data_IF_019810125023
#
_entry.id   IF_019810125023
#
_cell.length_a   1.000
_cell.length_b   1.000
_cell.length_c   1.000
_cell.angle_alpha   90.00
_cell.angle_beta   90.00
_cell.angle_gamma   90.00
#
_symmetry.space_group_name_H-M   'P 1'
#
loop_
_entity.id
_entity.type
_entity.pdbx_description
1 polymer ?
#
# COMPACT_ATOMS: atom_id res chain seq x y z
N UNK A 1 -9.40 18.50 3.77
CA UNK A 1 -8.43 17.99 4.74
C UNK A 1 -7.27 17.30 4.26
N UNK A 2 -6.67 17.50 2.85
CA UNK A 2 -5.64 16.81 2.52
C UNK A 2 -5.02 15.84 3.19
N UNK A 3 -4.72 14.73 2.91
CA UNK A 3 -3.84 13.44 4.06
C UNK A 3 -2.98 12.58 3.26
N UNK A 4 -1.53 13.36 3.51
CA UNK A 4 -0.39 12.30 2.70
C UNK A 4 0.00 11.13 3.18
N UNK A 5 -0.94 10.73 4.75
CA UNK A 5 -0.65 9.66 5.41
C UNK A 5 -1.98 9.04 6.07
N UNK A 6 -1.60 7.77 5.78
CA UNK A 6 -2.93 6.90 6.21
C UNK A 6 -2.54 5.39 7.04
N UNK A 7 -2.80 5.36 8.51
CA UNK A 7 -2.59 3.80 8.74
C UNK A 7 -4.03 3.02 8.51
N UNK A 8 -3.73 1.92 7.97
CA UNK A 8 -5.39 0.85 7.45
C UNK A 8 -4.66 -0.52 8.51
N UNK A 9 -5.52 -1.25 8.79
CA UNK A 9 -5.50 -2.03 9.00
C UNK A 9 -6.16 -3.13 8.23
N UNK A 10 -5.33 -4.14 7.79
CA UNK A 10 -6.02 -4.70 6.95
C UNK A 10 -6.06 -6.91 7.58
N UNK A 11 -6.95 -6.92 7.54
CA UNK A 11 -7.17 -8.49 7.49
C UNK A 11 -8.06 -9.31 6.35
N UNK A 12 -7.08 -10.39 6.02
CA UNK A 12 -7.20 -11.23 5.14
C UNK A 12 -8.41 -12.27 5.63
N UNK A 13 -9.17 -13.07 4.67
CA UNK A 13 -9.78 -14.15 5.14
C UNK A 13 -9.22 -15.34 5.69
N UNK A 14 -9.87 -15.66 6.96
CA UNK A 14 -9.61 -16.98 7.34
C UNK A 14 -9.82 -18.02 6.27
N UNK A 15 -9.06 -18.91 6.39
CA UNK A 15 -9.57 -20.95 5.70
C UNK A 15 -10.68 -21.24 5.91
N UNK A 16 -11.49 -21.92 5.24
CA UNK A 16 -12.47 -22.17 5.81
C UNK A 16 -12.15 -24.12 6.51
N UNK A 17 -12.55 -24.09 7.72
CA UNK A 17 -12.22 -25.92 8.60
C UNK A 17 -12.79 -27.01 7.15
N UNK A 18 -11.95 -27.97 7.29
CA UNK A 18 -12.27 -29.33 6.55
C UNK A 18 -13.37 -29.78 7.09
N UNK A 19 -13.90 -30.83 6.71
CA UNK A 19 -15.01 -31.37 7.30
C UNK A 19 -14.55 -33.06 7.42
N UNK A 20 -14.54 -33.27 9.26
CA UNK A 20 -14.90 -34.81 9.33
C UNK A 20 -16.07 -35.41 8.83
N UNK A 21 -15.68 -36.53 8.40
CA UNK A 21 -17.40 -37.17 7.77
C UNK A 21 -17.28 -38.23 7.21
N UNK A 22 -18.17 -39.22 7.30
CA UNK A 22 -18.22 -40.88 6.84
C UNK A 22 -19.31 -40.80 6.21
N UNK A 23 -19.46 -41.41 4.69
CA UNK A 23 -21.08 -41.85 3.92
C UNK A 23 -21.32 -42.70 4.77
N UNK A 24 -22.60 -42.51 4.82
CA UNK A 24 -24.02 -43.26 5.38
C UNK A 24 -25.07 -43.38 4.20
N UNK A 25 -25.46 -44.64 4.42
CA UNK A 25 -25.92 -45.12 3.10
C UNK A 25 -27.05 -46.53 3.91
N UNK A 26 -28.06 -46.35 3.36
CA UNK A 26 -29.27 -47.34 4.43
C UNK A 26 -28.47 -49.32 3.88
N UNK A 27 -27.87 -49.52 3.09
CA UNK A 27 -27.01 -50.70 3.17
C UNK A 27 -25.50 -51.09 3.03
N UNK A 28 -24.94 -49.50 3.59
CA UNK A 28 -23.42 -49.95 3.41
C UNK A 28 -23.03 -49.45 5.13
N UNK A 29 -23.06 -50.03 5.76
CA UNK A 29 -22.68 -49.84 7.44
C UNK A 29 -21.38 -49.08 7.76
N UNK A 30 -20.40 -49.31 6.66
CA UNK A 30 -19.13 -48.66 6.94
C UNK A 30 -18.63 -48.33 5.60
N UNK A 31 -19.60 -46.94 5.03
CA UNK A 31 -18.77 -45.55 4.62
C UNK A 31 -17.47 -45.27 4.33
N UNK A 32 -16.62 -45.16 3.76
CA UNK A 32 -14.84 -44.41 3.95
C UNK A 32 -15.61 -42.74 3.95
N UNK A 33 -14.52 -42.23 4.48
CA UNK A 33 -14.57 -40.58 4.35
C UNK A 33 -14.64 -39.89 3.30
N UNK A 34 -16.03 -39.21 3.42
CA UNK A 34 -16.80 -38.36 2.87
C UNK A 34 -16.34 -36.95 3.21
N UNK A 35 -15.48 -36.35 3.95
CA UNK A 35 -15.78 -34.84 4.33
C UNK A 35 -14.49 -34.16 3.98
N UNK A 36 -15.10 -33.51 3.10
CA UNK A 36 -14.80 -32.46 2.41
C UNK A 36 -13.54 -31.35 2.67
N UNK A 37 -12.53 -30.66 2.17
CA UNK A 37 -11.88 -29.33 2.58
C UNK A 37 -12.65 -28.50 2.47
N UNK A 38 -12.41 -27.73 3.34
CA UNK A 38 -12.95 -25.99 3.62
C UNK A 38 -12.27 -25.01 2.40
N UNK A 39 -12.82 -24.00 1.86
CA UNK A 39 -12.77 -23.07 1.27
C UNK A 39 -11.14 -22.14 1.19
N UNK A 40 -10.61 -21.59 0.40
CA UNK A 40 -9.37 -20.36 0.83
C UNK A 40 -10.02 -19.41 1.21
N UNK A 41 -9.58 -18.66 2.01
CA UNK A 41 -9.65 -17.50 2.24
C UNK A 41 -9.66 -16.46 1.08
N UNK A 42 -10.38 -15.13 1.05
CA UNK A 42 -10.35 -14.01 0.42
C UNK A 42 -8.83 -13.01 0.65
N UNK A 43 -8.50 -12.34 -0.25
CA UNK A 43 -7.02 -11.77 0.06
C UNK A 43 -7.22 -10.14 -0.10
N UNK A 44 -6.38 -9.79 0.39
CA UNK A 44 -6.54 -8.18 1.03
C UNK A 44 -5.46 -7.38 -0.18
N UNK A 45 -5.72 -7.07 -1.49
CA UNK A 45 -5.28 -6.62 -2.21
C UNK A 45 -5.35 -4.84 -3.07
N UNK A 46 -4.43 -4.11 -2.94
CA UNK A 46 -4.33 -3.03 -3.17
C UNK A 46 -4.01 -2.56 -4.57
N UNK A 47 -4.86 -1.81 -4.97
CA UNK A 47 -4.51 -1.56 -6.43
C UNK A 47 -4.61 0.10 -6.71
N UNK A 48 -3.60 0.13 -7.87
CA UNK A 48 -3.15 1.92 -8.31
C UNK A 48 -4.85 2.13 -9.25
N UNK A 49 -5.32 2.95 -8.40
CA UNK A 49 -6.12 3.48 -9.47
C UNK A 49 -6.31 5.10 -9.63
N UNK A 50 -6.06 5.80 -10.93
CA UNK A 50 -6.36 6.99 -11.04
C UNK A 50 -7.44 7.99 -10.83
N UNK A 51 -8.59 7.20 -10.25
CA UNK A 51 -9.83 7.71 -9.63
C UNK A 51 -9.39 8.22 -8.37
N UNK A 52 -8.98 7.70 -7.53
CA UNK A 52 -8.23 8.23 -6.23
C UNK A 52 -6.95 9.38 -6.02
N UNK A 53 -7.34 10.07 -5.60
CA UNK A 53 -6.05 11.38 -5.69
C UNK A 53 -5.41 11.59 -4.62
N UNK A 54 -6.44 10.94 -3.55
CA UNK A 54 -5.84 11.47 -2.36
C UNK A 54 -6.05 10.03 -1.07
N UNK A 55 -5.65 9.92 -0.23
CA UNK A 55 -5.88 8.96 1.34
C UNK A 55 -6.61 9.52 2.42
N UNK A 56 -7.33 10.67 1.80
CA UNK A 56 -8.67 10.97 2.95
C UNK A 56 -9.95 9.80 3.22
N UNK A 57 -10.03 8.91 2.04
CA UNK A 57 -11.03 8.05 2.51
C UNK A 57 -10.77 6.70 3.60
N UNK A 58 -9.17 6.90 3.76
CA UNK A 58 -8.73 5.67 4.81
C UNK A 58 -8.51 6.37 6.03
N UNK A 59 -8.72 8.00 6.19
CA UNK A 59 -8.91 8.36 6.93
C UNK A 59 -9.91 8.03 7.79
N UNK A 60 -11.49 7.71 7.18
CA UNK A 60 -12.77 7.21 7.47
C UNK A 60 -12.52 6.17 7.92
N UNK A 61 -12.40 5.04 6.76
CA UNK A 61 -12.59 3.38 6.38
C UNK A 61 -10.83 3.24 6.94
N UNK A 62 -10.63 3.25 8.31
CA UNK A 62 -9.42 2.20 8.67
C UNK A 62 -9.07 1.06 8.79
N UNK A 63 -10.25 -0.07 8.40
CA UNK A 63 -10.57 -1.22 8.92
C UNK A 63 -11.22 -2.16 7.49
N UNK A 64 -10.16 -2.89 7.01
CA UNK A 64 -10.55 -3.58 5.00
C UNK A 64 -10.22 -5.21 5.66
N UNK A 65 -11.78 -6.07 5.84
CA UNK A 65 -11.25 -7.32 5.62
C UNK A 65 -12.28 -8.25 4.45
N UNK A 66 -11.15 -9.29 4.30
CA UNK A 66 -11.37 -9.59 3.24
C UNK A 66 -12.61 -11.02 3.42
N UNK A 67 -12.99 -11.83 2.57
CA UNK A 67 -14.02 -12.69 3.32
C UNK A 67 -13.27 -13.66 3.68
N UNK A 68 -14.25 -14.57 4.57
CA UNK A 68 -13.74 -16.21 4.96
C UNK A 68 -13.73 -17.50 4.04
N UNK A 69 -12.75 -18.16 4.12
CA UNK A 69 -13.22 -19.63 3.11
C UNK A 69 -14.44 -19.84 3.91
N UNK A 70 -15.39 -20.55 3.45
CA UNK A 70 -16.63 -21.61 3.91
C UNK A 70 -16.45 -23.13 4.32
N UNK A 71 -16.80 -23.43 4.99
CA UNK A 71 -16.10 -24.73 5.98
C UNK A 71 -16.34 -26.04 4.87
N UNK A 72 -15.51 -27.29 4.67
CA UNK A 72 -16.11 -27.95 3.86
C UNK A 72 -17.55 -29.11 4.61
N UNK A 73 -17.62 -29.67 3.36
CA UNK A 73 -19.08 -30.31 4.16
C UNK A 73 -18.86 -31.88 3.82
N UNK A 74 -20.03 -32.77 4.21
CA UNK A 74 -20.58 -34.15 4.20
C UNK A 74 -20.47 -34.15 2.44
N UNK A 75 -20.54 -36.03 2.22
CA UNK A 75 -20.30 -36.09 0.60
C UNK A 75 -19.23 -35.32 -0.48
N UNK A 76 -18.06 -35.36 0.02
CA UNK A 76 -17.55 -34.34 -0.83
C UNK A 76 -17.72 -32.94 -1.22
N UNK A 77 -18.44 -32.72 -0.62
CA UNK A 77 -18.87 -30.81 -1.04
C UNK A 77 -17.56 -29.80 0.08
N UNK A 78 -16.77 -29.62 -0.86
CA UNK A 78 -16.11 -28.31 -1.12
C UNK A 78 -16.31 -27.22 -0.08
N UNK A 79 -15.92 -26.66 0.28
CA UNK A 79 -16.17 -25.07 0.81
C UNK A 79 -15.98 -23.83 -0.39
N UNK A 80 -16.49 -22.87 -0.70
CA UNK A 80 -16.67 -21.92 -1.58
C UNK A 80 -15.15 -20.93 -0.66
N UNK A 81 -14.50 -20.62 -1.81
CA UNK A 81 -13.52 -19.72 -1.15
C UNK A 81 -13.90 -18.26 -0.97
N UNK A 82 -13.03 -17.61 -0.21
CA UNK A 82 -13.67 -16.31 0.77
C UNK A 82 -13.44 -15.14 -0.51
N UNK A 83 -13.97 -13.99 -0.53
CA UNK A 83 -14.10 -12.72 -1.27
C UNK A 83 -13.24 -12.11 -1.15
N UNK A 84 -12.24 -11.91 -2.50
CA UNK A 84 -11.02 -10.99 -2.12
C UNK A 84 -11.87 -9.05 -1.97
N UNK A 85 -10.97 -8.76 -1.02
CA UNK A 85 -11.23 -7.22 -1.07
C UNK A 85 -9.83 -6.29 -1.78
N UNK A 86 -10.33 -5.39 -2.80
CA UNK A 86 -9.89 -4.32 -3.39
C UNK A 86 -9.70 -3.60 -2.64
N UNK A 87 -8.55 -2.51 -2.81
CA UNK A 87 -8.39 -1.38 -1.86
C UNK A 87 -8.05 -0.48 -2.60
N UNK A 88 -8.63 0.94 -3.45
CA UNK A 88 -8.34 1.34 -4.51
C UNK A 88 -7.29 2.51 -3.68
N UNK A 89 -5.99 2.74 -3.87
CA UNK A 89 -5.05 3.57 -3.45
C UNK A 89 -4.67 4.31 -4.88
N UNK A 90 -4.00 5.55 -4.57
CA UNK A 90 -3.47 6.81 -5.45
C UNK A 90 -2.10 6.44 -6.30
N UNK A 91 -1.73 6.75 -7.43
CA UNK A 91 -1.08 6.15 -7.97
C UNK A 91 0.60 7.10 -7.00
N UNK A 92 1.53 6.49 -6.92
CA UNK A 92 2.60 6.95 -5.90
C UNK A 92 2.66 6.72 -4.41
N UNK A 93 1.87 5.71 -3.89
CA UNK A 93 1.43 5.41 -2.58
C UNK A 93 2.65 4.32 -2.48
N UNK A 94 3.61 4.64 -1.37
CA UNK A 94 4.37 4.15 -0.72
C UNK A 94 3.61 3.03 0.30
N UNK A 95 3.54 2.13 0.63
CA UNK A 95 3.45 1.13 1.87
C UNK A 95 4.35 0.63 2.35
N UNK A 96 4.13 1.14 4.43
CA UNK A 96 5.23 0.77 5.07
C UNK A 96 4.70 0.17 6.04
N UNK A 97 5.71 -0.95 6.72
CA UNK A 97 4.85 -1.41 8.20
C UNK A 97 4.84 -0.32 9.47
N UNK A 98 4.69 -0.92 10.12
CA UNK A 98 4.51 -0.59 11.66
C UNK A 98 6.21 0.12 11.96
N UNK A 99 6.98 -0.57 11.50
CA UNK A 99 8.55 -0.10 12.01
C UNK A 99 9.29 0.90 10.63
N UNK A 100 8.31 1.31 9.57
CA UNK A 100 9.14 2.11 9.07
C UNK A 100 9.64 2.14 7.80
N UNK A 101 9.97 0.66 7.29
CA UNK A 101 9.95 -0.38 6.37
C UNK A 101 9.44 -0.28 5.26
N UNK A 102 10.02 -0.23 4.05
CA UNK A 102 9.02 0.16 2.40
C UNK A 102 8.98 -1.19 1.95
N UNK A 103 7.38 -1.65 2.26
CA UNK A 103 7.09 -2.64 2.06
C UNK A 103 6.67 -2.78 0.42
N UNK A 104 6.61 -1.94 -0.06
CA UNK A 104 6.12 -1.67 -1.84
C UNK A 104 5.90 -0.51 -1.90
N UNK A 105 5.77 -0.06 -3.32
CA UNK A 105 5.82 1.34 -3.98
C UNK A 105 4.99 1.32 -5.00
N UNK A 106 3.78 1.84 -5.33
CA UNK A 106 2.76 1.29 -6.28
C UNK A 106 2.43 2.54 -7.08
N UNK A 107 2.80 2.97 -7.98
CA UNK A 107 3.09 3.37 -8.63
C UNK A 107 2.29 3.53 -9.78
N UNK A 108 2.27 2.44 -10.83
CA UNK A 108 1.44 2.09 -11.94
C UNK A 108 0.52 2.22 -12.51
N UNK A 109 -1.06 2.32 -12.96
CA UNK A 109 -1.80 2.02 -13.04
C UNK A 109 -2.29 0.86 -12.86
N UNK A 110 -3.66 0.58 -12.23
CA UNK A 110 -3.92 -0.79 -12.69
C UNK A 110 -2.69 -1.86 -11.57
N UNK A 111 -1.74 -1.22 -11.01
CA UNK A 111 -1.01 -2.22 -10.58
C UNK A 111 -1.89 -2.55 -9.06
N UNK A 112 -0.87 -3.83 -8.73
CA UNK A 112 -1.78 -4.75 -8.05
C UNK A 112 -0.67 -4.98 -7.07
N UNK A 113 -0.98 -5.62 -5.53
CA UNK A 113 -0.11 -5.64 -4.27
C UNK A 113 -1.26 -6.79 -3.69
N UNK A 114 -0.74 -7.79 -3.06
CA UNK A 114 -1.43 -8.44 -1.98
C UNK A 114 -0.86 -7.89 -0.86
N UNK A 115 -1.88 -7.14 0.13
CA UNK A 115 -0.62 -6.18 1.01
C UNK A 115 -1.57 -7.42 2.59
N UNK A 116 -2.37 -8.48 2.62
CA UNK A 116 -2.27 -9.63 2.89
C UNK A 116 -2.80 -10.63 2.32
N UNK A 117 -2.05 -12.09 2.57
CA UNK A 117 -2.98 -13.44 2.05
C UNK A 117 -3.91 -14.06 2.82
N UNK A 118 -4.59 -14.35 1.86
CA UNK A 118 -5.90 -15.46 2.84
C UNK A 118 -5.43 -17.14 3.27
N UNK A 119 -5.86 -17.35 4.11
CA UNK A 119 -5.52 -18.47 4.55
C UNK A 119 -5.90 -19.19 3.82
N UNK A 120 -5.05 -21.08 4.02
CA UNK A 120 -4.93 -22.43 3.22
C UNK A 120 -6.19 -22.28 3.94
N UNK A 121 -7.28 -23.45 2.84
CA UNK A 121 -7.92 -24.16 3.33
C UNK A 121 -7.66 -25.40 4.56
N UNK A 122 -8.67 -25.92 5.47
CA UNK A 122 -8.13 -26.83 6.29
C UNK A 122 -8.82 -28.14 5.30
N UNK A 123 -7.98 -29.16 5.21
CA UNK A 123 -8.32 -30.41 5.02
C UNK A 123 -9.19 -31.21 5.35
N UNK A 124 -10.10 -32.04 4.86
CA UNK A 124 -11.13 -32.77 5.23
C UNK A 124 -10.70 -34.23 5.21
N UNK A 125 -11.53 -35.16 6.02
CA UNK A 125 -10.64 -36.44 6.32
C UNK A 125 -10.38 -37.32 5.08
N UNK A 126 -11.34 -37.30 3.99
CA UNK A 126 -10.88 -37.66 2.83
C UNK A 126 -9.36 -37.57 2.22
N UNK A 127 -9.52 -35.99 2.08
CA UNK A 127 -8.29 -35.52 1.77
C UNK A 127 -6.60 -36.36 2.67
N UNK A 128 -7.18 -36.87 3.65
CA UNK A 128 -6.23 -37.05 4.95
C UNK A 128 -5.60 -38.52 4.82
N UNK A 129 -6.57 -39.11 4.05
CA UNK A 129 -6.24 -40.67 3.85
C UNK A 129 -5.17 -41.12 3.17
N UNK A 130 -4.55 -40.46 2.74
CA UNK A 130 -3.06 -41.15 1.99
C UNK A 130 -2.10 -40.83 2.73
N UNK A 131 -2.13 -40.24 3.89
CA UNK A 131 -1.07 -39.76 4.99
C UNK A 131 -1.55 -40.04 6.26
N UNK A 132 -2.63 -40.31 6.87
CA UNK A 132 -3.27 -40.74 8.51
C UNK A 132 -3.38 -42.23 8.25
N UNK A 133 -4.28 -42.85 7.10
CA UNK A 133 -4.58 -44.19 6.64
C UNK A 133 -5.67 -44.37 6.24
N UNK A 134 -6.68 -45.39 6.53
CA UNK A 134 -8.24 -45.59 5.63
C UNK A 134 -8.81 -44.93 6.21
N UNK A 135 -8.92 -44.69 7.70
CA UNK A 135 -10.08 -43.79 8.52
C UNK A 135 -9.75 -42.95 9.13
N UNK A 136 -9.35 -41.58 8.75
CA UNK A 136 -9.55 -40.39 9.37
C UNK A 136 -10.01 -40.20 9.91
N UNK A 137 -10.34 -39.62 11.53
CA UNK A 137 -11.40 -39.56 12.01
C UNK A 137 -11.61 -37.79 12.45
N UNK A 138 -10.34 -37.43 12.09
CA UNK A 138 -10.25 -35.98 12.38
C UNK A 138 -10.04 -35.04 11.12
N UNK A 139 -10.42 -33.75 10.93
CA UNK A 139 -9.72 -33.08 10.01
C UNK A 139 -8.83 -31.53 10.18
N UNK A 140 -8.15 -31.12 9.57
CA UNK A 140 -7.36 -29.91 9.51
C UNK A 140 -8.70 -28.60 9.52
N UNK A 141 -8.14 -27.84 10.37
CA UNK A 141 -8.87 -26.53 10.62
C UNK A 141 -7.91 -25.70 9.80
N UNK A 142 -9.46 -24.56 8.90
CA UNK A 142 -8.63 -23.41 8.22
C UNK A 142 -8.07 -22.34 8.98
N UNK A 143 -6.47 -22.44 7.96
CA UNK A 143 -5.48 -20.98 8.32
C UNK A 143 -6.35 -20.04 8.64
N UNK A 144 -5.33 -19.37 10.03
CA UNK A 144 -5.52 -17.81 10.00
C UNK A 144 -5.27 -16.54 8.56
N UNK A 145 -6.41 -15.85 8.31
CA UNK A 145 -5.53 -15.32 7.55
C UNK A 145 -4.93 -14.21 7.77
N UNK A 146 -3.57 -13.43 6.95
CA UNK A 146 -2.56 -12.49 7.26
C UNK A 146 -3.27 -11.35 7.95
N UNK A 147 -2.65 -10.64 9.03
CA UNK A 147 -3.41 -9.67 9.85
C UNK A 147 -2.15 -8.92 9.79
N UNK A 148 -2.02 -7.22 9.26
CA UNK A 148 -0.99 -6.54 9.57
C UNK A 148 -1.96 -5.40 9.32
N UNK A 149 -1.08 -4.35 10.08
CA UNK A 149 -1.07 -2.70 10.34
C UNK A 149 -0.41 -2.00 8.97
N UNK A 150 -0.91 -1.25 7.78
CA UNK A 150 0.00 -0.73 7.00
C UNK A 150 -0.09 0.83 7.11
N UNK A 151 0.94 1.69 6.60
CA UNK A 151 1.24 2.87 6.72
C UNK A 151 1.08 2.99 5.13
N UNK A 152 0.09 3.71 4.69
CA UNK A 152 -0.25 4.32 3.27
C UNK A 152 0.63 5.91 3.60
N UNK A 153 1.64 6.19 2.67
CA UNK A 153 2.72 8.00 2.18
C UNK A 153 2.18 7.93 1.00
N UNK A 154 1.77 8.76 0.65
CA UNK A 154 1.39 9.33 -0.73
C UNK A 154 2.92 9.60 -1.05
N UNK A 155 4.02 9.53 -1.61
CA UNK A 155 4.55 10.35 -2.55
C UNK A 155 4.19 11.32 -3.46
N UNK A 156 4.24 12.58 -2.60
CA UNK A 156 3.42 13.68 -3.23
C UNK A 156 3.88 13.77 -4.78
N UNK A 157 2.41 13.77 -5.53
CA UNK A 157 2.39 14.08 -6.88
C UNK A 157 1.47 15.12 -6.56
N UNK A 158 2.54 16.93 -6.90
CA UNK A 158 1.41 17.81 -7.40
C UNK A 158 1.18 17.84 -9.22
N UNK A 159 -0.15 17.80 -9.20
CA UNK A 159 -1.11 17.80 -10.56
C UNK A 159 -0.87 18.65 -11.39
N UNK A 160 -0.33 19.65 -10.86
CA UNK A 160 0.14 21.34 -11.48
C UNK A 160 1.32 21.90 -10.51
N UNK A 161 2.62 21.74 -11.82
CA UNK A 161 3.66 22.53 -10.58
C UNK A 161 3.54 24.31 -11.54
N UNK A 162 3.29 25.39 -10.47
CA UNK A 162 3.34 26.51 -10.28
C UNK A 162 4.52 27.17 -10.49
N UNK A 163 5.28 27.36 -11.97
CA UNK A 163 6.80 28.11 -12.41
C UNK A 163 6.72 29.87 -12.54
N UNK A 164 7.34 30.62 -11.97
CA UNK A 164 7.48 31.77 -12.23
C UNK A 164 8.37 32.27 -11.02
N UNK A 165 8.66 33.69 -11.19
CA UNK A 165 9.99 34.66 -11.13
C UNK A 165 9.48 34.90 -8.90
N UNK A 166 10.26 35.01 -8.20
CA UNK A 166 10.14 35.39 -6.87
C UNK A 166 9.03 36.85 -6.91
N UNK A 167 7.79 36.94 -6.24
CA UNK A 167 6.63 38.15 -6.29
C UNK A 167 5.77 38.32 -7.25
N UNK A 168 6.14 37.02 -8.08
CA UNK A 168 5.07 36.57 -9.29
C UNK A 168 3.68 36.90 -8.76
N UNK A 169 3.29 36.21 -7.87
CA UNK A 169 2.15 35.63 -7.16
C UNK A 169 1.75 34.59 -7.03
N UNK A 170 2.76 33.74 -6.90
CA UNK A 170 2.41 31.82 -6.89
C UNK A 170 1.83 31.74 -5.23
N UNK A 171 2.17 32.10 -4.29
CA UNK A 171 1.35 31.89 -3.19
C UNK A 171 0.02 32.72 -3.29
N UNK A 172 -0.35 33.42 -3.60
CA UNK A 172 -1.23 33.95 -3.89
C UNK A 172 -2.05 33.51 -4.05
N UNK A 173 -1.82 32.87 -5.49
CA UNK A 173 -2.70 32.02 -6.51
C UNK A 173 -3.00 30.79 -5.75
N UNK A 174 -2.23 30.10 -5.27
CA UNK A 174 -2.18 29.18 -4.06
C UNK A 174 -3.38 29.68 -3.50
N UNK A 175 -3.03 30.10 -2.70
CA UNK A 175 -4.09 30.50 -1.63
C UNK A 175 -5.20 31.19 -2.24
N UNK A 176 -5.92 31.24 -3.04
CA UNK A 176 -7.04 31.77 -4.12
C UNK A 176 -8.01 30.49 -4.32
N UNK A 177 -6.89 29.45 -5.31
CA UNK A 177 -7.64 28.60 -5.96
C UNK A 177 -8.04 27.48 -4.98
N UNK A 178 -7.09 27.15 -3.40
CA UNK A 178 -7.53 26.15 -2.59
C UNK A 178 -8.61 26.74 -1.79
N UNK A 179 -9.45 25.23 -1.76
CA UNK A 179 -10.90 25.01 -1.05
C UNK A 179 -10.32 25.12 0.62
N UNK A 180 -8.95 24.43 0.92
CA UNK A 180 -8.30 24.37 2.34
C UNK A 180 -7.17 25.30 2.31
N UNK A 181 -6.93 26.19 3.08
CA UNK A 181 -6.02 27.15 4.01
C UNK A 181 -4.55 26.24 3.16
N UNK A 182 -3.46 26.73 2.06
CA UNK A 182 -2.20 26.22 1.63
C UNK A 182 -2.00 25.91 3.63
N UNK A 183 -1.28 24.41 3.06
CA UNK A 183 -0.44 23.97 4.56
C UNK A 183 0.49 23.46 3.82
N UNK A 184 1.75 24.78 4.46
CA UNK A 184 2.85 24.62 4.49
C UNK A 184 3.41 23.56 5.18
N UNK A 185 4.16 22.07 4.83
CA UNK A 185 4.51 21.05 4.57
C UNK A 185 5.63 20.72 4.99
N UNK A 186 6.27 20.08 6.07
CA UNK A 186 7.55 19.73 6.56
C UNK A 186 8.02 18.59 5.96
N UNK A 187 8.92 18.35 5.42
CA UNK A 187 8.79 17.21 4.10
C UNK A 187 10.67 16.82 4.60
N UNK A 188 10.56 15.69 4.88
CA UNK A 188 11.29 15.40 5.29
C UNK A 188 13.31 15.57 4.61
N UNK A 189 13.39 16.15 3.01
CA UNK A 189 14.43 16.26 2.73
C UNK A 189 14.02 17.85 1.90
N UNK A 190 12.92 18.76 2.68
CA UNK A 190 13.23 19.59 1.78
C UNK A 190 13.76 20.94 3.20
N UNK A 191 14.61 21.96 2.39
CA UNK A 191 15.12 23.16 3.10
C UNK A 191 14.05 23.72 3.12
N UNK A 192 13.28 24.05 1.56
CA UNK A 192 12.06 25.28 1.75
C UNK A 192 10.99 24.30 1.78
N UNK A 193 9.41 24.74 2.68
CA UNK A 193 8.61 23.99 2.67
C UNK A 193 7.89 24.51 1.37
N UNK A 194 7.01 23.78 0.55
CA UNK A 194 6.68 23.92 -0.54
C UNK A 194 4.96 24.24 -0.07
N UNK A 195 4.64 25.54 -1.01
CA UNK A 195 3.08 26.26 -0.50
C UNK A 195 2.36 24.90 -1.55
N UNK A 196 1.50 24.40 -0.89
CA UNK A 196 0.30 23.66 -1.83
C UNK A 196 -1.08 23.27 -1.31
N UNK A 197 -1.91 23.64 -2.80
CA UNK A 197 -3.22 23.83 -2.72
C UNK A 197 -3.82 22.94 -3.31
N UNK A 198 -5.02 22.52 -3.18
CA UNK A 198 -6.06 21.53 -3.81
C UNK A 198 -6.96 22.74 -4.79
N UNK A 199 -7.20 22.64 -6.01
CA UNK A 199 -8.15 23.53 -6.35
C UNK A 199 -8.95 22.22 -7.01
N UNK A 200 -10.58 22.56 -7.08
CA UNK A 200 -11.35 21.87 -7.49
C UNK A 200 -12.25 22.63 -8.21
N UNK A 201 -12.39 21.74 -9.36
CA UNK A 201 -13.47 22.87 -10.61
C UNK A 201 -13.91 21.95 -11.64
N UNK A 202 -15.50 22.65 -11.13
CA UNK A 202 -16.62 21.71 -11.69
C UNK A 202 -16.60 19.85 -10.26
N UNK A 203 -16.13 18.69 -11.39
CA UNK A 203 -15.94 17.77 -10.56
C UNK A 203 -14.48 16.90 -10.49
N UNK A 204 -13.24 18.02 -11.02
CA UNK A 204 -12.29 17.38 -11.03
C UNK A 204 -11.71 17.98 -9.84
N UNK A 205 -10.74 17.59 -9.00
CA UNK A 205 -9.83 17.89 -8.16
C UNK A 205 -8.64 17.62 -8.13
N UNK A 206 -7.49 18.90 -8.02
CA UNK A 206 -5.83 18.40 -8.59
C UNK A 206 -5.29 19.09 -7.60
N UNK A 207 -3.85 18.94 -7.17
CA UNK A 207 -2.76 19.65 -6.36
C UNK A 207 -2.10 20.27 -7.40
N UNK A 208 -2.12 21.30 -6.51
CA UNK A 208 -1.26 22.58 -7.44
C UNK A 208 -0.24 22.65 -6.29
N UNK A 209 1.02 22.74 -6.81
CA UNK A 209 2.55 22.89 -5.58
C UNK A 209 3.22 24.13 -6.42
N UNK A 210 3.47 25.04 -5.77
CA UNK A 210 4.78 26.08 -6.34
C UNK A 210 5.98 25.02 -6.01
N UNK A 211 6.64 26.10 -7.21
CA UNK A 211 8.34 25.93 -7.65
C UNK A 211 9.40 26.89 -6.61
N UNK A 212 9.83 26.99 -5.59
CA UNK A 212 10.80 27.71 -4.55
C UNK A 212 12.24 27.14 -5.63
N UNK A 213 12.59 28.28 -5.96
CA UNK A 213 14.02 28.06 -6.03
C UNK A 213 14.75 27.92 -7.21
N UNK A 214 13.62 28.50 -8.45
CA UNK A 214 14.15 28.17 -10.03
C UNK A 214 15.25 29.91 -10.32
N UNK A 215 15.70 29.85 -9.66
CA UNK A 215 16.17 31.48 -9.99
C UNK A 215 17.94 31.21 -9.49
N UNK A 216 18.99 31.75 -10.82
CA UNK A 216 20.40 31.58 -10.30
C UNK A 216 21.09 30.90 -9.51
N UNK A 217 21.48 29.83 -9.72
CA UNK A 217 22.66 29.55 -9.19
C UNK A 217 22.10 27.78 -7.74
N UNK A 218 21.11 27.93 -8.25
CA UNK A 218 20.30 26.15 -7.94
C UNK A 218 20.84 25.58 -8.02
N UNK A 219 21.62 25.05 -9.55
CA UNK A 219 22.25 24.07 -10.25
C UNK A 219 23.70 24.15 -9.35
N UNK A 220 24.33 25.00 -8.64
CA UNK A 220 26.00 25.28 -8.26
C UNK A 220 26.30 25.05 -7.15
N UNK A 221 25.30 24.01 -6.17
CA UNK A 221 26.05 24.11 -4.92
C UNK A 221 24.89 23.91 -3.41
N UNK A 222 24.51 22.72 -3.67
CA UNK A 222 23.65 21.74 -1.93
C UNK A 222 22.78 21.06 -2.40
N UNK A 223 23.08 20.12 -1.99
CA UNK A 223 21.76 18.82 -2.72
C UNK A 223 20.84 18.88 -2.04
N UNK A 224 20.45 20.26 -1.89
CA UNK A 224 18.81 20.46 -1.48
C UNK A 224 18.10 21.04 -2.67
N UNK A 225 18.04 20.97 -3.86
CA UNK A 225 17.27 21.47 -5.19
C UNK A 225 16.76 19.88 -5.93
N UNK A 226 17.64 19.02 -6.02
CA UNK A 226 17.28 18.08 -6.75
C UNK A 226 16.45 16.95 -6.15
N UNK A 227 16.16 16.96 -4.90
CA UNK A 227 15.12 16.33 -4.07
C UNK A 227 13.88 16.93 -4.36
N UNK A 228 13.45 18.70 -4.70
CA UNK A 228 12.59 19.02 -4.42
C UNK A 228 12.28 18.85 -5.90
N UNK A 229 13.05 18.83 -6.84
CA UNK A 229 12.38 19.45 -8.20
C UNK A 229 12.07 18.06 -8.74
N UNK A 230 12.41 16.76 -8.08
CA UNK A 230 11.81 15.29 -8.12
C UNK A 230 10.41 15.66 -8.01
N UNK A 231 9.84 16.60 -7.29
CA UNK A 231 8.37 16.68 -7.02
C UNK A 231 7.51 17.00 -8.56
N UNK A 232 8.28 18.02 -8.91
CA UNK A 232 7.74 18.75 -10.45
C UNK A 232 7.87 17.67 -11.55
N UNK A 233 8.85 16.56 -11.56
CA UNK A 233 8.74 15.40 -12.22
C UNK A 233 7.98 14.92 -12.37
N UNK A 234 6.58 14.96 -11.27
CA UNK A 234 5.38 14.38 -11.30
C UNK A 234 4.35 15.21 -11.93
N UNK A 235 4.63 16.59 -12.20
CA UNK A 235 2.91 17.62 -12.50
C UNK A 235 2.94 16.74 -13.96
N UNK A 236 1.60 16.94 -14.20
CA UNK A 236 1.35 16.49 -15.19
C UNK A 236 1.36 18.08 -16.49
N UNK A 237 1.14 19.12 -15.28
CA UNK A 237 1.55 20.51 -15.97
C UNK A 237 2.07 21.04 -15.48
N UNK A 238 2.77 22.03 -16.43
CA UNK A 238 3.80 23.87 -15.60
C UNK A 238 2.59 25.03 -16.14
N UNK A 239 2.31 25.20 -14.94
CA UNK A 239 2.17 26.57 -15.24
C UNK A 239 3.03 27.77 -14.70
N UNK A 240 3.15 28.46 -16.14
CA UNK A 240 4.03 29.80 -16.19
C UNK A 240 3.39 30.94 -15.58
N UNK A 241 3.76 31.38 -14.17
CA UNK A 241 3.25 32.19 -13.64
C UNK A 241 4.33 34.05 -14.17
N UNK A 242 3.58 34.82 -15.09
CA UNK A 242 4.22 35.87 -15.57
C UNK A 242 3.92 37.16 -14.82
N UNK A 243 4.76 37.54 -14.47
CA UNK A 243 4.36 39.04 -13.43
C UNK A 243 4.19 40.12 -14.50
N UNK A 244 3.10 40.95 -14.72
CA UNK A 244 2.61 41.90 -15.90
C UNK A 244 2.62 43.19 -15.15
N UNK A 245 3.27 43.38 -14.10
CA UNK A 245 3.36 45.03 -12.72
C UNK A 245 4.35 45.40 -13.60
N UNK A 246 4.29 46.77 -13.85
CA UNK A 246 5.87 47.68 -14.30
C UNK A 246 6.41 47.38 -13.39
N UNK A 247 5.87 47.82 -12.02
CA UNK A 247 6.73 47.25 -10.98
C UNK A 247 8.28 46.33 -10.70
N UNK A 248 8.13 45.16 -11.85
CA UNK A 248 8.86 44.12 -11.84
C UNK A 248 10.27 44.47 -12.38
N UNK A 249 10.30 45.84 -13.37
CA UNK A 249 11.15 46.45 -14.10
C UNK A 249 11.51 45.39 -15.33
N UNK A 250 10.85 44.31 -15.85
CA UNK A 250 11.66 42.94 -16.44
C UNK A 250 10.46 42.83 -17.49
N UNK A 251 10.88 42.86 -18.64
CA UNK A 251 9.71 42.50 -19.53
C UNK A 251 9.59 41.16 -19.88
N UNK A 252 8.12 41.03 -19.38
CA UNK A 252 7.27 39.45 -19.33
C UNK A 252 7.51 38.61 -20.50
N UNK A 253 7.79 38.56 -21.62
CA UNK A 253 8.93 37.92 -22.76
C UNK A 253 9.90 37.67 -22.02
N UNK A 254 10.41 38.15 -21.52
CA UNK A 254 12.02 38.33 -21.33
C UNK A 254 12.10 37.08 -20.23
N UNK A 255 11.15 37.29 -19.28
CA UNK A 255 10.60 36.29 -17.94
C UNK A 255 9.96 35.15 -18.36
N UNK A 256 9.66 35.01 -19.64
CA UNK A 256 8.97 33.69 -20.16
C UNK A 256 10.19 32.64 -20.19
N UNK A 257 10.60 33.05 -21.16
CA UNK A 257 11.98 32.56 -21.81
C UNK A 257 13.01 32.39 -20.73
N UNK A 258 13.50 32.74 -19.71
CA UNK A 258 14.41 32.49 -18.67
C UNK A 258 13.67 31.29 -17.81
N UNK A 259 12.23 31.33 -17.38
CA UNK A 259 12.14 30.40 -16.65
C UNK A 259 11.84 28.93 -17.90
N UNK A 260 11.41 28.92 -19.00
CA UNK A 260 11.68 27.78 -19.83
C UNK A 260 13.19 27.08 -20.46
N UNK A 261 13.98 28.26 -20.53
CA UNK A 261 15.35 27.99 -20.41
C UNK A 261 15.77 26.99 -19.27
N UNK A 262 15.81 27.66 -18.06
CA UNK A 262 16.27 27.20 -16.77
C UNK A 262 15.33 25.74 -16.65
N UNK A 263 14.02 25.36 -16.41
CA UNK A 263 13.56 24.67 -16.99
C UNK A 263 14.21 23.04 -17.49
N UNK A 264 14.63 23.89 -18.78
CA UNK A 264 15.13 22.86 -19.90
C UNK A 264 16.57 22.46 -19.49
N UNK A 265 17.03 23.07 -18.82
CA UNK A 265 18.37 22.98 -17.92
C UNK A 265 18.45 21.72 -17.25
N UNK A 266 17.54 22.16 -16.18
CA UNK A 266 17.58 21.01 -15.22
C UNK A 266 17.10 19.37 -16.07
N UNK A 267 15.79 19.57 -16.84
CA UNK A 267 15.49 18.48 -16.75
C UNK A 267 14.53 18.34 -18.45
N UNK A 268 15.02 17.96 -19.51
CA UNK A 268 14.68 18.42 -20.60
C UNK A 268 12.73 17.80 -21.30
N UNK A 269 12.72 17.05 -20.22
CA UNK A 269 11.49 16.28 -20.21
C UNK A 269 10.03 17.03 -19.58
N UNK A 270 10.63 18.08 -18.58
CA UNK A 270 10.25 19.21 -18.30
C UNK A 270 9.42 19.84 -19.29
N UNK A 271 9.96 20.11 -20.50
CA UNK A 271 9.57 21.20 -22.00
C UNK A 271 7.99 20.53 -22.40
N UNK A 272 8.95 19.06 -22.51
CA UNK A 272 7.57 18.02 -23.14
C UNK A 272 6.16 18.19 -22.46
N UNK A 273 6.09 18.81 -21.32
CA UNK A 273 4.83 18.47 -20.66
C UNK A 273 3.95 19.38 -21.45
N UNK A 274 2.63 19.01 -20.91
CA UNK A 274 1.32 20.25 -20.80
C UNK A 274 1.52 21.64 -19.80
N UNK A 275 1.68 22.48 -20.88
CA UNK A 275 2.35 24.30 -20.54
C UNK A 275 1.29 24.65 -20.79
N UNK A 276 0.73 25.70 -19.86
CA UNK A 276 0.11 26.95 -19.92
C UNK A 276 0.52 28.00 -19.23
N UNK A 277 0.71 29.56 -19.54
CA UNK A 277 1.04 30.59 -19.60
C UNK A 277 -0.02 31.59 -18.78
N UNK A 278 0.14 31.83 -17.42
CA UNK A 278 -0.76 32.95 -16.48
C UNK A 278 -0.31 34.26 -16.56
N UNK A 279 -0.44 34.85 -17.18
CA UNK A 279 -0.28 36.74 -16.87
C UNK A 279 -0.74 37.05 -15.98
N UNK A 280 0.17 37.38 -15.36
CA UNK A 280 -0.62 37.70 -13.66
C UNK A 280 -0.63 39.40 -13.09
N UNK A 281 -1.56 39.68 -12.00
CA UNK A 281 -1.33 41.21 -11.63
C UNK A 281 -1.79 42.26 -13.20
N UNK A 282 -2.63 41.74 -13.50
CA UNK A 282 -3.49 42.65 -14.53
C UNK A 282 -4.39 43.51 -13.98
N UNK A 283 -4.58 43.52 -12.47
CA UNK A 283 -5.27 45.35 -11.82
C UNK A 283 -4.37 46.28 -11.93
N UNK A 284 -2.92 46.23 -12.20
CA UNK A 284 -1.82 46.94 -11.89
C UNK A 284 -1.85 47.62 -13.20
N UNK A 285 -2.82 47.62 -13.89
CA UNK A 285 -2.40 48.41 -15.43
C UNK A 285 -0.89 47.86 -16.06
N UNK A 286 -0.92 47.03 -16.59
CA UNK A 286 0.37 46.83 -17.27
C UNK A 286 0.53 47.47 -18.41
N UNK A 287 2.27 47.82 -19.21
CA UNK A 287 2.17 48.35 -20.62
C UNK A 287 1.64 48.20 -21.47
N UNK A 288 1.14 48.95 -21.98
CA UNK A 288 0.40 48.75 -23.18
C UNK A 288 0.76 47.40 -24.40
N UNK A 289 1.74 47.05 -24.40
CA UNK A 289 2.84 46.35 -25.27
C UNK A 289 3.39 45.43 -24.40
N UNK A 290 3.35 45.17 -23.78
CA UNK A 290 3.83 43.96 -22.57
C UNK A 290 2.92 42.86 -22.80
N UNK A 291 1.61 42.66 -23.21
CA UNK A 291 0.48 42.53 -22.77
C UNK A 291 0.52 41.38 -24.69
N UNK A 292 0.63 41.80 -25.64
CA UNK A 292 0.33 42.04 -27.24
C UNK A 292 2.05 40.97 -27.02
N UNK A 293 3.23 41.46 -27.18
CA UNK A 293 4.23 40.92 -27.23
C UNK A 293 4.26 39.50 -26.42
N UNK A 294 3.80 39.12 -25.05
CA UNK A 294 3.62 37.68 -24.71
C UNK A 294 2.38 36.77 -25.07
N UNK A 295 1.88 37.36 -25.83
CA UNK A 295 0.72 37.05 -26.54
C UNK A 295 1.30 36.24 -27.71
N UNK A 296 2.02 37.30 -28.42
CA UNK A 296 2.50 36.86 -29.76
C UNK A 296 3.53 35.44 -29.68
N UNK A 297 4.43 35.77 -28.32
CA UNK A 297 5.51 34.44 -28.22
C UNK A 297 4.36 33.59 -27.75
N UNK A 298 3.45 33.10 -26.87
CA UNK A 298 2.82 32.50 -26.60
C UNK A 298 2.52 31.86 -27.67
N UNK A 299 1.30 32.48 -28.89
CA UNK A 299 1.54 32.01 -29.96
C UNK A 299 2.19 31.10 -31.05
N UNK A 300 3.46 31.37 -30.70
CA UNK A 300 4.39 31.23 -31.05
C UNK A 300 5.09 29.94 -30.99
N UNK A 301 5.03 29.43 -29.58
CA UNK A 301 5.32 28.46 -29.10
C UNK A 301 4.42 27.27 -28.64
N UNK A 302 3.01 27.78 -29.22
CA UNK A 302 1.93 26.55 -28.67
C UNK A 302 1.46 26.87 -27.27
N UNK A 303 1.27 28.13 -26.66
CA UNK A 303 1.30 27.63 -25.35
C UNK A 303 -0.33 28.34 -25.28
N UNK A 304 -1.31 28.04 -24.04
CA UNK A 304 -2.09 28.52 -23.90
C UNK A 304 -2.00 29.78 -22.78
N UNK A 305 -2.22 30.96 -22.59
CA UNK A 305 -2.43 32.31 -22.50
C UNK A 305 -3.35 32.80 -21.24
N UNK A 306 -3.43 33.04 -20.19
CA UNK A 306 -4.56 33.71 -19.18
C UNK A 306 -4.05 34.94 -18.86
N UNK A 307 -5.26 35.43 -18.75
CA UNK A 307 -4.97 37.14 -18.20
C UNK A 307 -5.45 37.08 -17.09
N UNK A 308 -4.67 37.09 -15.89
CA UNK A 308 -5.19 37.30 -14.56
C UNK A 308 -5.25 37.97 -13.67
N UNK A 309 -5.68 38.13 -12.07
CA UNK A 309 -5.42 38.91 -10.93
C UNK A 309 -5.10 37.78 -9.97
N UNK A 310 -4.56 37.25 -9.49
CA UNK A 310 -4.66 36.85 -8.40
C UNK A 310 -5.14 37.47 -6.91
N UNK A 311 -5.18 38.88 -7.06
CA UNK A 311 -5.37 39.37 -5.68
C UNK A 311 -6.85 39.57 -6.06
N UNK A 312 -7.64 39.89 -7.16
CA UNK A 312 -8.82 40.32 -7.49
C UNK A 312 -9.75 38.89 -7.18
N UNK A 313 -9.13 37.86 -7.97
CA UNK A 313 -9.74 36.70 -8.67
C UNK A 313 -9.64 36.65 -10.19
N UNK A 314 -9.83 37.67 -10.90
CA UNK A 314 -10.20 37.79 -12.17
C UNK A 314 -9.60 36.60 -13.06
N UNK A 315 -10.15 36.45 -13.76
CA UNK A 315 -9.78 35.23 -14.42
C UNK A 315 -8.98 33.97 -14.53
N UNK A 316 -9.54 33.59 -13.05
CA UNK A 316 -8.65 32.35 -12.57
C UNK A 316 -9.47 31.17 -13.17
N UNK A 317 -11.42 31.06 -13.14
CA UNK A 317 -11.80 30.15 -13.37
C UNK A 317 -11.71 29.51 -14.53
N UNK A 318 -11.76 30.49 -15.50
CA UNK A 318 -11.07 30.34 -17.30
C UNK A 318 -9.85 29.39 -17.21
N UNK A 319 -9.08 29.80 -16.31
CA UNK A 319 -7.76 29.41 -16.45
C UNK A 319 -7.30 28.50 -15.61
N UNK A 320 -8.25 28.34 -14.37
CA UNK A 320 -8.06 26.78 -13.33
C UNK A 320 -9.14 25.61 -14.48
N UNK A 321 -9.82 25.50 -15.18
CA UNK A 321 -11.01 25.48 -15.92
C UNK A 321 -9.86 24.73 -17.33
N UNK A 322 -8.96 25.38 -17.65
CA UNK A 322 -8.07 25.10 -19.02
C UNK A 322 -6.92 23.65 -18.64
N UNK A 323 -6.65 24.06 -16.72
CA UNK A 323 -5.23 23.35 -16.45
C UNK A 323 -6.39 21.97 -16.22
N UNK A 324 -7.29 22.18 -15.11
CA UNK A 324 -8.14 20.93 -15.42
C UNK A 324 -8.44 20.24 -16.62
N UNK A 325 -8.57 20.61 -17.92
CA UNK A 325 -8.44 19.63 -18.99
C UNK A 325 -7.30 19.13 -19.09
N UNK A 326 -6.22 20.04 -19.17
CA UNK A 326 -4.59 19.57 -19.20
C UNK A 326 -4.69 18.32 -18.51
N UNK A 327 -4.61 18.17 -16.96
CA UNK A 327 -4.26 17.13 -16.42
C UNK A 327 -5.16 16.18 -17.02
N UNK A 328 -6.52 16.19 -16.98
CA UNK A 328 -7.79 15.08 -17.13
C UNK A 328 -6.56 14.39 -18.46
N UNK A 329 -6.58 15.37 -19.82
CA UNK A 329 -5.86 14.67 -21.23
C UNK A 329 -4.42 14.06 -20.78
N UNK A 330 -3.63 14.43 -19.79
CA UNK A 330 -2.38 13.85 -19.67
C UNK A 330 -2.61 12.50 -18.59
N UNK A 331 -3.90 12.49 -18.21
CA UNK A 331 -4.07 11.51 -17.49
C UNK A 331 -4.42 10.05 -18.21
N UNK A 332 -5.13 10.41 -19.21
CA UNK A 332 -5.44 9.63 -19.99
C UNK A 332 -4.19 8.74 -21.29
N UNK A 333 -3.35 10.20 -21.04
CA UNK A 333 -2.08 9.42 -21.51
C UNK A 333 -1.01 8.82 -21.17
N UNK A 334 -1.26 8.49 -19.66
CA UNK A 334 -0.24 7.05 -19.16
C UNK A 334 1.13 7.60 -19.20
N UNK A 335 1.81 8.70 -18.68
CA UNK A 335 2.92 9.53 -18.63
C UNK A 335 3.67 8.58 -17.01
N UNK A 336 3.95 7.25 -17.33
CA UNK A 336 4.49 7.13 -16.14
C UNK A 336 6.10 7.10 -16.43
N UNK A 337 6.75 7.65 -15.25
CA UNK A 337 8.33 8.03 -14.88
C UNK A 337 8.66 7.33 -13.24
N UNK A 338 9.62 6.85 -13.25
CA UNK A 338 10.16 6.67 -12.12
C UNK A 338 10.47 5.55 -11.85
N UNK A 339 11.85 4.95 -11.82
CA UNK A 339 12.80 3.39 -11.06
C UNK A 339 12.24 3.07 -10.49
N UNK A 340 11.87 1.32 -10.67
CA UNK A 340 11.62 0.56 -9.40
C UNK A 340 12.44 0.05 -8.53
N UNK A 341 12.14 -0.03 -7.92
CA UNK A 341 12.48 -0.94 -6.10
C UNK A 341 10.93 -1.76 -5.85
N UNK A 342 10.54 -3.03 -7.26
CA UNK A 342 9.80 -4.09 -6.58
C UNK A 342 10.95 -4.80 -5.55
N UNK A 343 10.35 -4.30 -4.47
CA UNK A 343 10.60 -5.28 -2.96
C UNK A 343 9.57 -6.45 -3.33
N UNK A 344 9.84 -7.41 -4.16
CA UNK A 344 8.86 -8.54 -3.39
C UNK A 344 9.23 -8.84 -2.57
N UNK A 345 8.12 -8.83 -2.07
CA UNK A 345 8.14 -9.67 -0.06
C UNK A 345 8.84 -11.47 -0.59
N UNK A 346 10.19 -11.07 -0.56
CA UNK A 346 11.05 -12.24 -0.77
C UNK A 346 10.08 -13.60 -0.23
N UNK A 347 9.85 -14.59 -1.08
CA UNK A 347 9.03 -15.58 -0.67
C UNK A 347 9.86 -16.06 0.64
N UNK A 348 9.08 -16.15 1.95
CA UNK A 348 9.54 -16.00 3.18
C UNK A 348 10.26 -17.86 3.09
N UNK A 349 11.75 -17.69 3.15
CA UNK A 349 12.71 -18.70 3.21
C UNK A 349 12.02 -19.15 4.56
N UNK A 350 11.67 -20.62 4.34
CA UNK A 350 10.60 -21.63 5.31
C UNK A 350 12.08 -21.11 6.47
N UNK A 351 13.01 -20.43 6.81
CA UNK A 351 13.68 -20.51 8.09
C UNK A 351 12.90 -20.45 9.37
N UNK A 352 12.79 -22.19 9.69
CA UNK A 352 12.48 -22.48 11.26
C UNK A 352 13.78 -22.15 12.06
N UNK A 353 13.38 -21.46 13.48
CA UNK A 353 14.48 -21.15 14.20
C UNK A 353 13.90 -21.69 15.92
N UNK A 354 15.14 -22.06 16.44
CA UNK A 354 14.61 -22.38 17.72
C UNK A 354 15.17 -21.13 18.57
N UNK A 355 14.63 -21.01 19.79
CA UNK A 355 15.31 -20.02 21.14
C UNK A 355 14.95 -20.57 22.43
N UNK A 356 16.03 -20.15 23.18
CA UNK A 356 15.12 -20.31 24.44
C UNK A 356 15.42 -19.26 25.06
N UNK A 357 14.02 -19.01 26.10
CA UNK A 357 14.09 -17.78 27.36
C UNK A 357 13.26 -18.34 28.59
N UNK A 358 14.11 -18.30 29.61
CA UNK A 358 13.54 -18.62 31.05
C UNK A 358 13.20 -20.48 30.63
N UNK A 359 14.05 -21.26 30.75
CA UNK A 359 13.56 -22.29 30.40
C UNK A 359 12.54 -22.87 29.76
N UNK A 360 12.18 -22.37 28.55
CA UNK A 360 11.40 -22.96 27.54
C UNK A 360 11.55 -22.49 26.51
N UNK A 361 11.23 -23.49 25.59
CA UNK A 361 11.91 -23.66 24.22
C UNK A 361 10.92 -23.40 23.16
N UNK A 362 11.00 -21.62 22.41
CA UNK A 362 10.21 -21.08 21.38
C UNK A 362 10.76 -21.62 20.21
N UNK A 363 9.99 -21.89 19.18
CA UNK A 363 10.03 -22.54 17.75
C UNK A 363 9.54 -21.77 17.06
N UNK A 364 10.30 -21.03 15.96
CA UNK A 364 9.10 -19.77 15.56
C UNK A 364 9.48 -20.59 13.77
N UNK A 365 8.05 -20.70 13.30
CA UNK A 365 8.80 -20.58 11.87
C UNK A 365 7.33 -20.86 11.29
N UNK A 366 7.22 -20.05 10.09
CA UNK A 366 5.57 -19.82 9.21
C UNK A 366 4.81 -21.43 9.23
N UNK A 367 6.13 -22.28 8.42
CA UNK A 367 5.48 -23.97 8.23
C UNK A 367 4.66 -24.51 9.70
N UNK A 368 5.88 -24.48 10.91
CA UNK A 368 5.51 -25.13 12.07
C UNK A 368 4.24 -24.66 12.56
N UNK A 369 4.21 -23.31 12.82
CA UNK A 369 3.46 -22.16 13.46
C UNK A 369 1.55 -22.35 12.40
N UNK A 370 1.81 -22.88 11.04
CA UNK A 370 0.50 -22.86 10.76
C UNK A 370 -0.11 -24.44 10.65
N UNK A 371 1.02 -25.42 11.00
CA UNK A 371 0.54 -26.50 11.55
C UNK A 371 -0.26 -26.63 12.84
N UNK A 372 0.54 -25.71 13.83
CA UNK A 372 -0.27 -25.77 14.59
C UNK A 372 -1.74 -24.97 15.19
N UNK A 373 -1.48 -23.87 14.38
CA UNK A 373 -2.70 -23.39 14.17
C UNK A 373 -3.69 -23.66 13.35
N UNK A 374 -3.41 -25.06 12.26
CA UNK A 374 -4.70 -25.88 11.34
C UNK A 374 -4.86 -26.91 12.55
N UNK A 375 -4.11 -27.65 13.69
CA UNK A 375 -4.70 -28.84 14.41
C UNK A 375 -5.84 -28.31 15.37
N UNK A 376 -6.57 -29.23 15.36
CA UNK A 376 -7.72 -29.60 16.32
C UNK A 376 -7.27 -30.50 17.85
N UNK A 377 -6.70 -29.40 18.83
CA UNK A 377 -5.98 -29.49 19.73
C UNK A 377 -7.25 -30.63 21.02
N UNK A 378 -8.69 -29.92 21.06
CA UNK A 378 -9.47 -31.61 21.21
C UNK A 378 -9.65 -32.69 20.60
N UNK A 379 -8.47 -33.04 19.91
CA UNK A 379 -8.47 -34.90 19.33
C UNK A 379 -7.28 -34.86 19.05
N UNK A 380 -7.15 -36.40 19.67
CA UNK A 380 -5.88 -36.99 19.71
C UNK A 380 -5.55 -37.27 18.38
N UNK A 381 -6.26 -37.86 17.69
CA UNK A 381 -5.63 -38.25 16.54
C UNK A 381 -5.08 -37.20 15.59
N UNK A 382 -5.47 -35.85 15.85
CA UNK A 382 -5.10 -34.41 14.98
C UNK A 382 -3.79 -34.23 15.79
N UNK A 383 -3.61 -34.36 17.37
CA UNK A 383 -2.52 -33.85 17.65
C UNK A 383 -1.19 -34.95 17.44
N UNK A 384 -1.64 -36.20 17.50
CA UNK A 384 -0.34 -37.55 17.12
C UNK A 384 -0.29 -36.74 15.57
N UNK A 385 -1.31 -36.60 14.58
CA UNK A 385 -0.52 -36.46 13.02
C UNK A 385 0.10 -35.22 12.93
N UNK A 386 -0.40 -33.96 13.88
CA UNK A 386 0.59 -32.56 13.89
C UNK A 386 2.19 -33.24 14.86
N UNK A 387 2.19 -33.98 15.88
CA UNK A 387 3.61 -34.47 16.46
C UNK A 387 4.26 -34.76 14.90
N UNK A 388 3.82 -35.93 14.43
CA UNK A 388 4.39 -36.79 13.51
C UNK A 388 5.12 -35.35 12.31
N UNK A 389 4.18 -34.78 11.60
CA UNK A 389 4.35 -33.23 11.36
C UNK A 389 5.64 -32.17 11.12
N UNK A 390 5.15 -31.79 12.29
CA UNK A 390 6.64 -31.15 13.21
C UNK A 390 8.10 -32.18 13.17
N UNK A 391 7.84 -33.79 13.30
CA UNK A 391 9.51 -34.31 13.11
C UNK A 391 9.44 -34.61 11.36
N UNK A 392 8.51 -34.26 10.77
CA UNK A 392 9.21 -34.55 9.65
C UNK A 392 9.37 -33.06 9.09
N UNK A 393 9.32 -32.13 9.43
CA UNK A 393 9.76 -30.99 9.45
C UNK A 393 11.13 -30.41 10.04
N UNK A 394 11.33 -31.44 10.53
CA UNK A 394 12.55 -31.44 11.74
C UNK A 394 12.65 -30.75 13.00
N UNK A 395 11.90 -30.32 13.43
CA UNK A 395 11.46 -29.69 14.84
C UNK A 395 12.38 -30.30 15.71
N UNK A 396 12.31 -31.49 16.06
CA UNK A 396 13.16 -32.52 16.94
C UNK A 396 14.50 -32.50 16.75
N UNK A 397 15.11 -32.53 16.06
CA UNK A 397 16.54 -32.50 15.75
C UNK A 397 16.96 -30.90 15.84
N UNK A 398 15.83 -29.68 15.69
CA UNK A 398 16.32 -28.45 16.21
C UNK A 398 16.38 -28.29 17.30
N UNK A 399 15.38 -28.87 18.16
CA UNK A 399 15.02 -28.74 19.64
C UNK A 399 16.31 -29.50 20.24
N UNK A 400 16.74 -30.80 19.76
CA UNK A 400 17.96 -31.44 20.42
C UNK A 400 19.28 -30.58 20.00
N UNK A 401 19.74 -30.15 18.72
CA UNK A 401 20.58 -28.91 18.81
C UNK A 401 20.38 -27.59 19.83
N UNK A 402 19.56 -27.07 20.42
CA UNK A 402 19.40 -26.45 21.17
C UNK A 402 19.53 -27.28 22.33
N UNK A 403 19.37 -28.51 22.87
CA UNK A 403 19.91 -28.71 24.00
C UNK A 403 18.50 -28.85 24.72
N UNK A 404 17.65 -29.49 23.66
CA UNK A 404 16.17 -30.07 24.67
C UNK A 404 16.45 -31.20 25.15
N UNK A 405 15.97 -31.46 26.42
CA UNK A 405 15.54 -32.57 27.06
C UNK A 405 14.33 -33.35 27.47
N UNK A 406 13.66 -34.15 27.41
CA UNK A 406 12.51 -35.05 27.92
C UNK A 406 11.55 -34.14 29.35
N UNK A 407 10.65 -33.73 28.83
CA UNK A 407 10.02 -33.31 30.06
C UNK A 407 10.06 -31.17 30.20
N UNK A 408 11.13 -31.10 29.05
CA UNK A 408 10.94 -29.46 28.87
C UNK A 408 9.91 -29.23 27.93
N UNK A 409 9.64 -27.26 28.38
CA UNK A 409 8.28 -27.07 27.62
C UNK A 409 8.83 -26.15 26.50
N UNK A 410 7.87 -26.50 25.87
CA UNK A 410 7.88 -26.10 24.36
C UNK A 410 7.06 -25.32 23.38
N UNK A 411 6.92 -23.96 23.16
CA UNK A 411 5.85 -23.24 22.82
C UNK A 411 6.16 -23.11 21.00
N UNK A 412 5.29 -23.34 20.39
CA UNK A 412 5.27 -22.81 19.33
C UNK A 412 3.71 -22.49 18.98
N UNK A 413 3.97 -21.12 18.16
CA UNK A 413 3.04 -20.15 18.37
C UNK A 413 2.12 -19.74 20.15
N UNK A 414 0.98 -20.32 19.53
CA UNK A 414 0.33 -20.10 20.90
C UNK A 414 -0.04 -21.06 21.58
N UNK A 415 0.73 -22.17 21.67
CA UNK A 415 0.54 -23.11 21.87
C UNK A 415 1.93 -24.00 22.94
N UNK A 416 1.59 -24.64 24.28
CA UNK A 416 2.92 -24.75 24.96
C UNK A 416 2.48 -26.46 25.32
N UNK A 417 3.13 -27.38 25.29
CA UNK A 417 3.20 -28.58 25.41
C UNK A 417 4.44 -29.08 25.25
N UNK A 418 5.04 -30.05 26.28
CA UNK A 418 5.91 -31.20 26.62
C UNK A 418 7.06 -31.71 25.66
N UNK A 419 8.15 -31.66 25.43
CA UNK A 419 9.36 -32.38 24.66
C UNK A 419 9.23 -33.56 25.22
N UNK A 420 8.91 -34.10 24.14
CA UNK A 420 9.34 -35.87 24.44
C UNK A 420 10.18 -36.52 23.49
N UNK A 421 11.50 -36.38 23.26
CA UNK A 421 12.22 -37.16 22.03
C UNK A 421 11.97 -38.62 21.98
N UNK A 422 11.01 -39.69 22.61
CA UNK A 422 10.56 -41.10 22.31
C UNK A 422 9.30 -41.13 22.31
N UNK A 423 8.71 -39.85 21.81
CA UNK A 423 6.53 -40.05 21.60
C UNK A 423 6.70 -40.91 21.05
N UNK A 424 6.09 -42.10 21.16
CA UNK A 424 5.57 -43.12 20.00
C UNK A 424 3.95 -43.29 20.73
N UNK A 425 3.43 -42.70 19.73
CA UNK A 425 1.56 -43.04 19.54
C UNK A 425 0.42 -42.64 20.83
N UNK A 426 1.59 -43.01 21.73
CA UNK A 426 0.27 -42.91 23.30
C UNK A 426 0.18 -41.85 24.67
N UNK A 427 1.51 -41.13 24.40
CA UNK A 427 1.85 -40.34 25.61
C UNK A 427 1.48 -39.11 25.49
N UNK A 428 0.96 -38.66 24.45
CA UNK A 428 0.74 -37.08 24.16
C UNK A 428 -1.30 -36.78 24.79
N UNK A 429 -1.52 -37.93 24.78
CA UNK A 429 -2.94 -38.24 25.30
C UNK A 429 -3.07 -37.81 26.69
N UNK A 430 -2.03 -37.96 27.08
CA UNK A 430 -1.86 -38.27 28.90
C UNK A 430 -1.58 -37.04 29.32
N UNK A 431 -0.70 -36.07 28.72
CA UNK A 431 -0.31 -35.10 28.67
C UNK A 431 -1.49 -33.61 28.91
N UNK A 432 -2.28 -34.12 27.92
CA UNK A 432 -3.87 -33.19 28.28
C UNK A 432 -4.61 -33.35 29.05
N UNK A 433 -4.52 -34.50 29.61
CA UNK A 433 -5.40 -34.58 30.74
C UNK A 433 -5.03 -34.12 32.38
N UNK A 434 -3.16 -34.42 32.21
CA UNK A 434 -2.81 -33.48 33.19
C UNK A 434 -2.93 -31.70 33.44
N UNK A 435 -2.56 -31.24 32.92
CA UNK A 435 -2.74 -29.90 32.06
C UNK A 435 -4.05 -29.07 32.91
N UNK A 436 -5.16 -30.05 32.71
CA UNK A 436 -6.55 -29.56 32.87
C UNK A 436 -7.32 -30.18 34.28
N UNK A 437 -6.12 -31.22 35.27
CA UNK A 437 -6.41 -31.21 36.50
C UNK A 437 -6.13 -30.54 37.87
N UNK A 438 -4.43 -29.61 37.05
CA UNK A 438 -4.05 -28.94 37.70
C UNK A 438 -4.96 -27.47 38.12
N UNK A 439 -5.85 -27.17 36.86
CA UNK A 439 -6.65 -25.61 37.18
C UNK A 439 -7.69 -25.71 37.45
N UNK A 440 -8.60 -26.96 38.17
CA UNK A 440 -9.30 -27.04 38.83
C UNK A 440 -9.36 -27.16 40.83
N UNK A 441 -8.80 -25.87 41.23
CA UNK A 441 -9.03 -25.34 42.40
C UNK A 441 -9.47 -23.93 42.46
#
# INVERSE_FOLDING_TARGET
>A
MFIDEALIFIEAGRGGDGCASFLREKYRPHGGPDGANGGRGGDVVLEVNNSVRTLIEFSRRRHFRAGNGSRGGSRNKTGARGSDIIVLVPPGTVLRDEEGTVIADLVDPGQKFIAASGGQAGRGNAALVKEVGPLPRFAEKGEPGDERAIKLELKLVADVAIVGFPNAGKSSLISKISRARPRVADYPFTTIEPNLGVATVADSEFVVTDVPGLIKGAHEGRGMGIAFLRHIERAAVILYLVDMSPASGRRPVEDLVVLEDELESYNPDLIRRSRIVAANKMDLKPRSQDLDDLRLECEARALGMFAISAATGDGIPALMSAVADLVQRSDEEGVSTGARVAYEPAAEEETMSVTRSDGLFVVTGVRVERLVKMTDWSNDDAITYLARKLREAGVDDMLARAGAHDGDEVEISTKTFEYSSHAGVEEIARASEAAADEKGV
#
